data_IF_911861403461
#
_entry.id   IF_911861403461
#
_cell.length_a   1.000
_cell.length_b   1.000
_cell.length_c   1.000
_cell.angle_alpha   90.00
_cell.angle_beta   90.00
_cell.angle_gamma   90.00
#
_symmetry.space_group_name_H-M   'P 1'
#
loop_
_entity.id
_entity.type
_entity.pdbx_description
1 polymer ?
#
# COMPACT_ATOMS: atom_id res chain seq x y z
N UNK A 1 16.16 3.74 5.34
CA UNK A 1 15.55 3.87 4.50
C UNK A 1 14.07 3.16 4.86
N UNK A 2 13.06 3.45 4.54
CA UNK A 2 11.61 3.07 5.10
C UNK A 2 11.76 1.19 4.89
N UNK A 3 12.30 0.52 3.75
CA UNK A 3 12.69 -0.63 4.05
C UNK A 3 13.08 -1.20 5.61
N UNK A 4 14.52 -0.40 5.45
CA UNK A 4 15.01 -0.88 7.06
C UNK A 4 14.30 -0.61 8.20
N UNK A 5 13.31 0.19 8.06
CA UNK A 5 12.62 1.03 9.53
C UNK A 5 11.53 -0.64 9.47
N UNK A 6 11.05 -1.03 8.63
CA UNK A 6 10.37 -2.31 8.26
C UNK A 6 10.93 -3.46 8.72
N UNK A 7 11.86 -3.69 8.44
CA UNK A 7 12.40 -4.84 8.82
C UNK A 7 13.21 -4.36 10.17
N UNK A 8 13.49 -3.71 10.54
CA UNK A 8 14.06 -3.62 12.18
C UNK A 8 12.92 -3.64 13.16
N UNK A 9 11.38 -2.93 12.70
CA UNK A 9 10.74 -3.19 13.62
C UNK A 9 9.93 -4.61 13.11
N UNK A 10 9.41 -5.41 12.83
CA UNK A 10 9.75 -6.95 12.47
C UNK A 10 10.37 -7.63 13.30
N UNK A 11 11.69 -7.71 12.76
CA UNK A 11 12.74 -8.56 13.91
C UNK A 11 12.66 -7.97 15.49
N UNK A 12 12.07 -6.83 15.54
CA UNK A 12 12.00 -6.05 17.21
C UNK A 12 10.64 -6.64 17.91
N UNK A 13 9.56 -6.81 17.38
CA UNK A 13 8.39 -6.91 17.86
C UNK A 13 8.24 -9.35 17.38
N UNK A 14 8.74 -9.75 16.37
CA UNK A 14 8.40 -11.14 16.23
C UNK A 14 9.12 -12.13 17.27
N UNK A 15 10.42 -11.56 18.29
CA UNK A 15 10.75 -12.23 19.37
C UNK A 15 9.80 -12.01 20.77
N UNK A 16 9.15 -10.70 20.68
CA UNK A 16 8.37 -10.33 21.90
C UNK A 16 7.01 -11.23 21.66
N UNK A 17 6.45 -11.80 20.66
CA UNK A 17 5.18 -12.20 20.15
C UNK A 17 5.25 -13.98 20.40
N UNK A 18 6.18 -14.15 19.49
CA UNK A 18 6.55 -15.42 19.32
C UNK A 18 7.11 -16.19 20.90
N UNK A 19 8.20 -15.43 21.72
CA UNK A 19 8.03 -15.77 23.02
C UNK A 19 9.29 -16.77 22.71
N UNK A 20 8.64 -18.14 23.12
CA UNK A 20 9.73 -19.99 22.97
C UNK A 20 9.18 -20.19 21.76
N UNK A 21 8.19 -20.21 21.20
CA UNK A 21 7.42 -20.88 20.22
C UNK A 21 8.70 -20.58 18.55
N UNK A 22 8.75 -22.36 18.06
CA UNK A 22 9.62 -22.48 17.31
C UNK A 22 8.63 -23.21 16.22
N UNK A 23 8.21 -22.07 15.15
CA UNK A 23 7.65 -22.18 13.95
C UNK A 23 8.38 -22.68 12.91
N UNK A 24 7.93 -23.70 12.08
CA UNK A 24 8.62 -24.34 10.95
C UNK A 24 8.83 -23.12 9.93
N UNK A 25 9.25 -23.45 8.80
CA UNK A 25 9.81 -22.38 7.43
C UNK A 25 8.14 -22.41 6.65
N UNK A 26 7.22 -22.74 7.09
CA UNK A 26 5.64 -22.33 6.48
C UNK A 26 5.29 -21.57 7.19
N UNK A 27 5.12 -21.93 9.03
CA UNK A 27 4.51 -21.38 9.80
C UNK A 27 4.97 -19.87 9.53
N UNK A 28 6.33 -19.74 9.85
CA UNK A 28 6.65 -18.59 9.87
C UNK A 28 6.92 -17.99 8.13
N UNK A 29 6.48 -18.31 7.45
CA UNK A 29 6.34 -17.50 6.05
C UNK A 29 4.91 -16.89 6.23
N UNK A 30 3.86 -18.00 6.64
CA UNK A 30 2.61 -17.24 6.72
C UNK A 30 2.34 -16.45 7.71
N UNK A 31 2.74 -15.94 8.97
CA UNK A 31 3.25 -15.59 10.16
C UNK A 31 3.36 -13.69 9.40
N UNK A 32 4.88 -14.07 8.33
CA UNK A 32 5.23 -12.67 7.28
C UNK A 32 4.26 -12.09 6.29
N UNK A 33 3.54 -13.24 6.20
CA UNK A 33 2.47 -12.83 4.95
C UNK A 33 1.54 -12.07 5.51
N UNK A 34 0.80 -12.32 7.25
CA UNK A 34 -0.12 -11.53 7.89
C UNK A 34 0.37 -10.38 8.14
N UNK A 35 1.52 -10.20 8.89
CA UNK A 35 2.34 -8.82 8.89
C UNK A 35 2.43 -8.06 7.80
N UNK A 36 3.33 -8.56 6.65
CA UNK A 36 2.91 -7.70 5.57
C UNK A 36 1.37 -6.94 5.21
N UNK A 37 0.58 -8.41 4.91
CA UNK A 37 -0.80 -7.59 4.77
C UNK A 37 -1.46 -6.83 5.85
N UNK A 38 -1.37 -6.55 7.18
CA UNK A 38 -1.46 -5.49 8.13
C UNK A 38 -0.48 -4.52 7.73
N UNK A 39 0.68 -4.49 7.44
CA UNK A 39 1.28 -3.01 7.46
C UNK A 39 0.87 -1.92 5.83
N UNK A 40 0.79 -3.33 5.12
CA UNK A 40 0.61 -2.50 4.04
C UNK A 40 -1.02 -2.16 4.03
N UNK A 41 -2.12 -2.62 4.48
CA UNK A 41 -3.51 -2.13 5.17
C UNK A 41 -3.63 -0.87 6.06
N UNK A 42 -2.52 -0.46 6.53
CA UNK A 42 -2.54 0.48 7.67
C UNK A 42 -3.09 2.15 6.53
N UNK A 43 -3.70 2.97 6.92
CA UNK A 43 -4.10 3.99 6.74
C UNK A 43 -2.45 5.06 6.56
N UNK A 44 -1.97 5.61 5.30
CA UNK A 44 -1.13 6.58 5.62
C UNK A 44 -1.71 7.93 5.79
N UNK A 45 -2.65 7.96 5.16
CA UNK A 45 -3.60 9.21 5.20
C UNK A 45 -4.90 8.89 4.70
N UNK A 46 -6.24 9.97 4.54
CA UNK A 46 -7.42 10.15 4.39
C UNK A 46 -6.98 10.93 3.05
N UNK A 47 -8.05 10.29 1.97
CA UNK A 47 -8.01 11.07 0.68
C UNK A 47 -9.09 12.66 1.18
N UNK A 48 -9.90 12.70 1.67
CA UNK A 48 -10.97 13.31 2.07
C UNK A 48 -11.01 14.13 3.41
N UNK A 49 -11.27 15.29 3.51
CA UNK A 49 -11.48 15.47 5.05
C UNK A 49 -12.94 15.76 5.57
N UNK A 50 -13.88 15.35 4.81
CA UNK A 50 -15.27 14.58 4.78
C UNK A 50 -15.61 13.95 5.40
N UNK A 51 -16.20 13.97 6.72
CA UNK A 51 -16.21 12.76 7.87
C UNK A 51 -17.26 11.43 7.41
N UNK A 52 -18.15 11.93 6.26
CA UNK A 52 -18.71 11.05 5.77
C UNK A 52 -18.07 9.90 4.79
N UNK A 53 -17.40 10.33 4.21
CA UNK A 53 -16.17 9.55 3.43
C UNK A 53 -14.93 9.69 3.27
N UNK A 54 -14.63 9.33 4.82
CA UNK A 54 -13.34 9.01 4.97
C UNK A 54 -12.94 7.53 4.21
N UNK A 55 -12.08 8.13 3.27
CA UNK A 55 -11.56 6.68 2.33
C UNK A 55 -9.57 6.86 2.61
N UNK A 56 -9.77 5.89 3.45
CA UNK A 56 -7.83 5.74 4.26
C UNK A 56 -6.91 5.20 2.74
N UNK A 57 -6.28 6.31 2.47
CA UNK A 57 -5.25 5.90 1.59
C UNK A 57 -4.08 5.15 2.54
N UNK A 58 -3.79 3.82 1.65
CA UNK A 58 -3.02 2.56 2.41
C UNK A 58 -2.20 2.53 1.42
N UNK A 59 -0.59 1.52 1.43
CA UNK A 59 0.28 1.39 0.96
C UNK A 59 -0.54 0.34 0.35
N UNK A 60 -0.78 -0.40 0.24
CA UNK A 60 -1.97 -1.61 -0.64
C UNK A 60 -2.33 -1.11 -1.82
N UNK A 61 -3.16 0.04 -2.01
CA UNK A 61 -3.44 0.65 -2.95
C UNK A 61 -2.66 1.11 -3.92
N UNK A 62 -0.97 1.13 -3.87
CA UNK A 62 -0.33 1.60 -4.92
C UNK A 62 0.60 0.11 -5.26
N UNK A 63 0.24 -0.78 -4.02
CA UNK A 63 1.13 -2.12 -4.46
C UNK A 63 0.42 -2.92 -5.10
N UNK A 64 -1.20 -2.50 -5.31
CA UNK A 64 -2.04 -3.28 -6.63
C UNK A 64 -1.77 -2.44 -7.76
N UNK A 65 -1.80 -3.50 -8.84
CA UNK A 65 -1.76 -3.50 -10.17
C UNK A 65 -3.18 -1.88 -10.21
N UNK A 66 -3.12 -1.10 -10.56
CA UNK A 66 -4.34 -0.01 -10.85
C UNK A 66 -5.04 -0.81 -12.24
N UNK A 67 -6.08 -1.49 -11.48
CA UNK A 67 -6.96 -2.18 -12.81
C UNK A 67 -7.31 -0.97 -13.81
N UNK A 68 -6.80 -0.29 -14.59
CA UNK A 68 -7.61 0.77 -15.54
C UNK A 68 -8.98 0.34 -16.11
N UNK A 69 -9.84 0.73 -14.72
CA UNK A 69 -10.81 0.79 -15.25
C UNK A 69 -10.59 2.31 -16.01
N UNK A 70 -10.51 2.66 -17.26
CA UNK A 70 -10.02 3.53 -18.00
C UNK A 70 -10.83 4.82 -18.15
N UNK A 71 -9.87 5.30 -17.01
CA UNK A 71 -9.49 6.79 -17.00
C UNK A 71 -8.42 7.16 -18.27
N UNK A 72 -8.85 7.72 -19.70
CA UNK A 72 -8.18 8.48 -20.94
C UNK A 72 -6.90 8.98 -20.41
N UNK A 73 -5.69 8.56 -20.55
CA UNK A 73 -4.60 9.39 -20.34
C UNK A 73 -4.66 10.91 -20.19
N UNK A 74 -4.80 11.72 -19.22
CA UNK A 74 -4.97 12.64 -19.40
C UNK A 74 -3.66 13.80 -20.62
N UNK A 75 -2.64 12.80 -21.37
CA UNK A 75 -1.86 13.70 -22.05
C UNK A 75 -2.37 13.57 -23.41
N UNK A 76 -4.16 12.97 -23.88
CA UNK A 76 -5.15 13.35 -24.81
C UNK A 76 -5.64 14.55 -24.60
N UNK A 77 -5.58 15.35 -23.92
CA UNK A 77 -6.06 16.99 -24.23
C UNK A 77 -5.45 18.19 -24.48
N UNK A 78 -4.60 17.66 -24.70
CA UNK A 78 -3.53 18.43 -25.60
C UNK A 78 -3.12 18.89 -27.41
N UNK A 79 -3.89 17.78 -27.58
CA UNK A 79 -4.02 17.61 -29.31
C UNK A 79 -5.11 18.34 -30.08
N UNK A 80 -6.15 18.40 -29.17
CA UNK A 80 -7.50 18.78 -29.51
C UNK A 80 -7.70 20.56 -29.69
N UNK A 81 -6.88 21.21 -28.79
CA UNK A 81 -7.13 22.31 -28.77
C UNK A 81 -5.70 22.79 -29.81
N UNK A 82 -4.67 22.34 -30.34
CA UNK A 82 -3.69 22.63 -31.10
C UNK A 82 -3.84 23.29 -32.48
N UNK A 83 -5.10 22.26 -32.95
CA UNK A 83 -5.73 22.49 -34.48
C UNK A 83 -6.80 23.48 -34.57
N UNK A 84 -7.52 24.51 -33.05
CA UNK A 84 -8.22 25.17 -33.73
C UNK A 84 -8.25 26.72 -33.53
N UNK A 85 -6.67 26.86 -33.96
CA UNK A 85 -6.22 27.94 -33.87
C UNK A 85 -5.45 28.16 -35.45
N UNK A 86 -6.45 28.90 -36.49
CA UNK A 86 -5.46 29.47 -37.43
C UNK A 86 -4.10 29.82 -37.79
#
# INVERSE_FOLDING_TARGET
>A
GFWEVMVKLVKNIFPKILGKACLSYEEMSSVLCDCKSVINSRPLTYLSEDLDDLIPLSPSMFLQEISTVGVPDLYQLDTIDLKKTL
#
